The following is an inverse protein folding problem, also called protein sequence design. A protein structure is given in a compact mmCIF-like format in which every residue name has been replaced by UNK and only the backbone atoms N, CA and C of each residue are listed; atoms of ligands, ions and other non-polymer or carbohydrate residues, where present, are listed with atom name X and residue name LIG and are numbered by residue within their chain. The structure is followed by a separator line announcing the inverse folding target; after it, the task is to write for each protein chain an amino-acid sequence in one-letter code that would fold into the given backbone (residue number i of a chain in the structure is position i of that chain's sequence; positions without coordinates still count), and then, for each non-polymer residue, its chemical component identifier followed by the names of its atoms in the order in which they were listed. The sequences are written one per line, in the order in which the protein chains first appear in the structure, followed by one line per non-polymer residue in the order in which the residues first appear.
data_IF_531828046077
#
_entry.id   IF_531828046077
#
_cell.length_a   1.000
_cell.length_b   1.000
_cell.length_c   1.000
_cell.angle_alpha   90.00
_cell.angle_beta   90.00
_cell.angle_gamma   90.00
#
_symmetry.space_group_name_H-M   'P 1'
#
loop_
_entity.id
_entity.type
_entity.pdbx_description
1 polymer ?
#
# COMPACT_ATOMS: atom_id res chain seq x y z
N UNK A 1 6.70 27.90 20.94
CA UNK A 1 6.19 26.82 20.09
C UNK A 1 5.93 25.73 20.79
N UNK A 2 4.59 25.06 20.52
CA UNK A 2 4.04 23.94 20.70
C UNK A 2 5.07 22.85 20.75
N UNK A 3 4.80 22.17 21.70
CA UNK A 3 5.96 20.75 21.72
C UNK A 3 6.00 19.81 20.29
N UNK A 4 5.12 19.84 19.33
CA UNK A 4 5.27 19.28 18.19
C UNK A 4 5.91 20.04 17.12
N UNK A 5 5.84 21.92 16.93
CA UNK A 5 6.41 22.30 16.56
C UNK A 5 8.35 21.91 16.41
N UNK A 6 8.40 21.88 18.22
CA UNK A 6 9.77 21.44 18.06
C UNK A 6 10.47 20.41 17.85
N UNK A 7 9.39 19.07 17.58
CA UNK A 7 9.68 17.62 17.57
C UNK A 7 9.88 17.84 16.13
N UNK A 8 9.15 18.68 15.26
CA UNK A 8 9.12 18.54 13.90
C UNK A 8 10.20 19.46 13.36
N UNK A 9 10.90 20.47 13.84
CA UNK A 9 11.85 21.27 13.51
C UNK A 9 13.36 20.09 13.81
N UNK A 10 13.16 19.46 14.73
CA UNK A 10 14.13 18.38 15.71
C UNK A 10 14.45 17.56 13.88
N UNK A 11 13.11 16.70 13.51
CA UNK A 11 13.04 15.57 12.61
C UNK A 11 14.06 16.77 11.34
N UNK A 12 13.32 17.57 10.91
CA UNK A 12 13.94 18.49 10.16
C UNK A 12 15.07 18.85 10.09
N UNK A 13 16.31 18.86 10.88
CA UNK A 13 17.54 18.72 11.33
C UNK A 13 18.15 17.72 10.95
N UNK A 14 17.84 16.60 11.82
CA UNK A 14 18.27 15.28 11.63
C UNK A 14 18.42 14.69 10.52
N UNK A 15 16.99 14.59 9.39
CA UNK A 15 16.90 14.88 8.11
C UNK A 15 17.73 14.79 7.43
N UNK A 16 18.28 16.57 7.49
CA UNK A 16 19.44 17.25 6.80
C UNK A 16 21.17 16.70 7.11
N UNK A 17 20.78 16.60 8.49
CA UNK A 17 22.45 16.21 8.71
C UNK A 17 22.74 14.74 8.64
N UNK A 18 21.68 13.86 8.06
CA UNK A 18 21.64 12.42 7.55
C UNK A 18 21.65 12.27 5.97
N UNK A 19 21.51 13.02 5.67
CA UNK A 19 21.18 13.21 3.95
C UNK A 19 19.72 11.70 3.98
N UNK A 20 18.64 12.24 4.56
CA UNK A 20 17.68 11.08 4.60
C UNK A 20 16.68 11.67 4.03
N UNK A 21 15.96 10.93 3.23
CA UNK A 21 14.69 10.72 2.84
C UNK A 21 13.60 10.56 3.87
N UNK A 22 12.37 10.83 3.72
CA UNK A 22 11.22 10.46 4.32
C UNK A 22 10.45 10.19 3.92
N UNK A 23 9.79 9.06 3.50
CA UNK A 23 9.14 8.44 2.59
C UNK A 23 8.02 8.20 3.27
N UNK A 24 6.65 8.70 2.86
CA UNK A 24 5.25 8.43 3.72
C UNK A 24 4.14 7.49 2.78
N UNK A 25 3.54 6.77 3.03
CA UNK A 25 2.38 6.01 2.77
C UNK A 25 1.50 6.90 2.81
N UNK A 26 0.29 7.29 2.25
CA UNK A 26 -1.27 8.01 2.43
C UNK A 26 -1.89 7.43 3.39
N UNK A 27 -1.90 6.48 3.93
CA UNK A 27 -2.58 5.70 4.97
C UNK A 27 -1.64 6.35 6.33
N UNK A 28 -0.71 7.17 6.55
CA UNK A 28 0.02 7.54 7.53
C UNK A 28 -0.81 8.93 8.15
N UNK A 29 -0.86 8.90 9.53
CA UNK A 29 -1.37 10.05 10.38
C UNK A 29 -0.85 11.56 9.48
N UNK A 30 -1.64 12.45 9.49
CA UNK A 30 -1.67 13.70 8.77
C UNK A 30 -0.19 14.37 8.94
N UNK A 31 0.16 14.29 10.41
CA UNK A 31 1.19 14.62 11.12
C UNK A 31 2.65 14.31 10.13
N UNK A 32 2.75 12.85 10.12
CA UNK A 32 3.71 12.49 9.27
C UNK A 32 3.67 12.80 7.72
N UNK A 33 2.04 12.88 7.04
CA UNK A 33 2.35 13.20 5.97
C UNK A 33 2.71 14.24 5.87
N UNK A 34 2.25 15.09 6.18
CA UNK A 34 2.88 16.68 6.78
C UNK A 34 4.29 16.90 6.49
N UNK A 35 4.75 16.31 7.08
CA UNK A 35 6.84 16.60 7.04
C UNK A 35 7.30 15.47 6.09
N UNK A 36 6.76 14.88 5.44
CA UNK A 36 7.16 13.53 4.32
C UNK A 36 7.99 14.40 2.99
N UNK A 37 8.74 14.01 2.89
CA UNK A 37 9.37 14.70 1.11
C UNK A 37 8.72 14.13 0.00
N UNK A 38 8.10 12.96 0.53
CA UNK A 38 7.14 12.57 -0.67
C UNK A 38 5.96 11.49 -0.01
N UNK A 39 4.55 11.42 -0.16
CA UNK A 39 3.50 10.63 -0.16
C UNK A 39 2.94 9.91 -1.48
N UNK A 40 3.52 9.04 -1.29
CA UNK A 40 2.29 8.00 -2.26
C UNK A 40 1.58 6.98 -1.81
N UNK A 41 1.35 5.93 -2.89
CA UNK A 41 0.63 4.66 -3.09
C UNK A 41 2.40 3.83 -3.07
N UNK A 42 1.87 2.63 -2.91
CA UNK A 42 3.03 1.34 -2.82
C UNK A 42 4.14 1.17 -4.10
N UNK A 43 3.14 1.76 -5.28
CA UNK A 43 4.29 1.95 -6.82
C UNK A 43 4.83 2.94 -6.79
N UNK A 44 4.19 3.94 -6.40
CA UNK A 44 4.97 5.84 -6.08
C UNK A 44 6.23 5.27 -5.16
N UNK A 45 5.93 4.96 -4.01
CA UNK A 45 6.86 4.88 -3.25
C UNK A 45 8.27 3.81 -3.77
N UNK A 46 7.96 3.05 -4.20
CA UNK A 46 8.77 1.72 -4.65
C UNK A 46 9.58 2.39 -6.05
N UNK A 47 9.07 3.48 -6.88
CA UNK A 47 9.92 3.99 -7.75
C UNK A 47 10.76 5.62 -7.16
N UNK A 48 10.33 5.89 -5.88
CA UNK A 48 10.99 6.86 -5.04
C UNK A 48 11.93 6.36 -4.44
N UNK A 49 11.94 5.02 -4.00
CA UNK A 49 13.59 4.40 -3.14
C UNK A 49 14.35 4.13 -4.36
N UNK A 50 13.60 3.60 -5.48
CA UNK A 50 14.93 3.00 -6.42
C UNK A 50 15.65 4.64 -7.01
N UNK A 51 14.84 5.57 -6.96
CA UNK A 51 15.56 6.86 -7.77
C UNK A 51 16.36 7.94 -6.91
N UNK A 52 15.83 7.92 -5.63
CA UNK A 52 17.00 8.87 -4.60
C UNK A 52 17.87 8.76 -4.53
N UNK A 53 18.62 10.11 -4.63
CA UNK A 53 19.97 9.78 -3.98
C UNK A 53 20.49 10.37 -2.51
N UNK A 54 19.39 10.06 -1.43
CA UNK A 54 19.54 10.07 -0.12
C UNK A 54 20.39 8.76 0.21
N UNK A 55 21.32 9.16 1.32
CA UNK A 55 22.23 7.52 1.99
C UNK A 55 21.21 6.87 2.89
N UNK A 56 20.05 7.66 3.10
CA UNK A 56 19.09 7.18 4.44
C UNK A 56 17.64 7.29 3.45
N UNK A 57 16.70 6.09 3.95
CA UNK A 57 15.44 6.41 3.74
C UNK A 57 14.67 5.54 4.96
N UNK A 58 14.47 6.67 5.44
CA UNK A 58 13.21 6.98 6.40
C UNK A 58 11.84 6.30 5.95
N UNK A 59 11.22 5.18 6.08
CA UNK A 59 10.47 4.41 5.93
C UNK A 59 8.96 4.73 6.77
N UNK A 60 8.31 5.29 6.40
CA UNK A 60 7.14 5.43 7.19
C UNK A 60 5.51 5.00 6.24
N UNK A 61 5.69 3.96 7.14
CA UNK A 61 4.77 2.31 6.19
C UNK A 61 4.61 1.57 6.91
N UNK A 62 4.81 0.40 6.46
CA UNK A 62 4.55 -1.03 6.75
C UNK A 62 5.73 -2.00 6.35
N UNK A 63 6.00 -3.01 7.27
CA UNK A 63 7.65 -3.71 7.10
C UNK A 63 7.65 -3.95 5.69
N UNK A 64 6.95 -4.71 5.04
CA UNK A 64 7.23 -4.86 3.49
C UNK A 64 7.61 -4.13 2.51
N UNK A 65 7.21 -2.67 2.90
CA UNK A 65 7.52 -1.60 2.08
C UNK A 65 9.04 -0.85 2.33
N UNK A 66 9.31 -1.37 3.62
CA UNK A 66 10.29 -0.72 3.87
C UNK A 66 11.70 -2.04 3.54
N UNK A 67 11.21 -3.49 3.38
CA UNK A 67 11.85 -4.15 2.54
C UNK A 67 12.16 -4.32 1.57
N UNK A 68 10.80 -3.32 0.54
CA UNK A 68 11.03 -3.49 -0.79
C UNK A 68 12.12 -2.00 -1.37
N UNK A 69 11.82 -1.28 -0.43
CA UNK A 69 13.34 -0.06 -0.49
C UNK A 69 14.82 -0.59 -0.08
N UNK A 70 14.59 -1.71 0.47
CA UNK A 70 16.03 -2.11 0.45
C UNK A 70 16.41 -2.95 -0.12
N UNK A 71 15.37 -3.38 -0.77
CA UNK A 71 15.06 -4.39 -1.77
C UNK A 71 15.62 -3.53 -3.33
N UNK A 72 15.25 -2.39 -3.51
CA UNK A 72 15.89 -1.84 -4.84
C UNK A 72 16.75 -0.85 -4.36
N UNK A 73 17.15 -0.57 -3.43
CA UNK A 73 18.14 0.55 -2.97
C UNK A 73 19.32 -0.43 -1.84
N UNK A 74 19.95 -1.35 -1.90
CA UNK A 74 20.93 -2.31 -1.19
C UNK A 74 21.69 -1.38 -0.67
N UNK A 75 22.41 -0.55 -1.10
CA UNK A 75 23.24 0.49 -0.38
C UNK A 75 22.61 1.36 0.56
N UNK A 76 21.58 1.74 0.24
CA UNK A 76 21.00 3.16 1.37
C UNK A 76 21.28 2.32 2.80
N UNK A 77 20.85 2.95 3.23
CA UNK A 77 20.68 2.53 5.08
C UNK A 77 18.94 2.98 5.03
N UNK A 78 18.06 1.44 5.24
CA UNK A 78 16.82 1.93 5.20
C UNK A 78 16.21 1.39 7.11
N UNK A 79 15.53 2.36 7.27
CA UNK A 79 14.67 2.34 8.41
C UNK A 79 13.54 2.49 8.52
N UNK A 80 12.85 1.94 9.26
CA UNK A 80 10.91 1.91 9.66
C UNK A 80 11.17 2.27 11.55
N UNK A 81 10.62 3.02 11.55
CA UNK A 81 10.09 4.04 12.68
C UNK A 81 9.59 3.04 13.81
N UNK A 82 9.18 1.85 13.34
CA UNK A 82 8.43 0.67 14.43
C UNK A 82 8.51 -0.75 13.32
N UNK A 83 9.45 -1.39 14.22
CA UNK A 83 8.97 -2.84 13.16
C UNK A 83 7.97 -3.67 13.67
N UNK A 84 7.22 -3.83 14.34
CA UNK A 84 5.64 -3.80 14.71
C UNK A 84 4.68 -3.48 13.57
N UNK A 85 5.10 -2.80 12.91
CA UNK A 85 4.25 -2.19 11.53
C UNK A 85 4.24 -3.04 10.41
N UNK A 86 3.71 -4.37 10.92
CA UNK A 86 3.52 -5.06 10.04
C UNK A 86 2.39 -4.94 8.77
N UNK A 87 1.82 -6.30 8.52
CA UNK A 87 0.82 -6.34 7.46
C UNK A 87 -0.16 -7.68 7.12
N UNK A 88 -1.08 -7.44 7.78
CA UNK A 88 -2.28 -8.99 8.02
C UNK A 88 -1.93 -9.38 6.59
N UNK A 89 -1.90 -8.89 5.20
CA UNK A 89 -1.88 -9.60 4.04
C UNK A 89 -0.46 -10.20 4.09
N UNK A 90 0.71 -9.76 4.27
CA UNK A 90 2.17 -10.50 4.79
C UNK A 90 1.89 -11.88 5.66
N UNK A 91 1.01 -11.34 6.82
CA UNK A 91 0.52 -12.60 8.02
C UNK A 91 0.01 -13.59 7.10
N UNK A 92 -1.10 -13.56 6.99
CA UNK A 92 -1.85 -14.37 6.23
C UNK A 92 -0.81 -15.23 5.16
N UNK A 93 0.17 -14.62 4.64
CA UNK A 93 1.15 -15.32 3.05
C UNK A 93 2.42 -15.88 3.99
N UNK A 94 2.37 -16.95 4.81
CA UNK A 94 3.40 -17.23 5.05
C UNK A 94 4.48 -17.98 4.44
N UNK A 95 5.83 -17.45 4.09
CA UNK A 95 6.35 -18.17 2.92
C UNK A 95 7.04 -19.64 2.39
N UNK A 96 6.74 -20.05 3.48
CA UNK A 96 6.64 -21.74 3.47
C UNK A 96 5.46 -22.24 3.55
N UNK A 97 4.38 -21.66 3.66
CA UNK A 97 2.70 -22.07 3.38
C UNK A 97 2.58 -21.67 1.48
N UNK A 98 3.32 -20.45 1.31
CA UNK A 98 3.19 -19.86 -0.22
C UNK A 98 4.18 -21.03 -0.92
N UNK A 99 5.58 -21.85 -0.29
CA UNK A 99 5.86 -22.26 -0.87
C UNK A 99 5.56 -23.87 -1.47
N UNK A 100 4.46 -24.24 -0.31
CA UNK A 100 3.80 -25.56 -0.56
C UNK A 100 2.72 -25.41 -1.57
N UNK A 101 1.50 -23.96 -1.84
CA UNK A 101 0.72 -23.87 -1.96
C UNK A 101 1.24 -23.68 -3.57
N UNK A 102 2.44 -22.54 -4.32
CA UNK A 102 3.35 -22.63 -5.28
C UNK A 102 3.59 -24.24 -6.17
N UNK A 103 4.15 -25.29 -4.76
CA UNK A 103 4.43 -26.64 -5.57
C UNK A 103 3.43 -27.56 -6.11
N UNK A 104 2.07 -26.80 -5.70
CA UNK A 104 0.85 -27.68 -6.00
C UNK A 104 0.34 -27.22 -7.60
N UNK A 105 1.14 -26.33 -7.79
CA UNK A 105 0.94 -25.08 -8.88
C UNK A 105 1.84 -24.95 -9.86
N UNK A 106 2.57 -26.45 -10.34
CA UNK A 106 3.85 -26.21 -10.84
C UNK A 106 3.90 -25.22 -12.13
N UNK A 107 3.19 -24.85 -12.93
CA UNK A 107 2.59 -24.40 -14.37
C UNK A 107 2.38 -23.28 -14.20
N UNK A 108 2.33 -22.79 -13.17
CA UNK A 108 1.26 -21.45 -12.57
C UNK A 108 2.82 -20.19 -12.66
N UNK A 109 2.50 -19.18 -13.57
CA UNK A 109 3.22 -17.94 -13.62
C UNK A 109 2.45 -17.33 -12.43
N UNK A 110 3.80 -16.87 -11.12
CA UNK A 110 3.46 -16.42 -10.05
C UNK A 110 3.07 -15.07 -9.82
N UNK A 111 2.20 -14.52 -10.15
CA UNK A 111 1.86 -12.77 -9.67
C UNK A 111 2.20 -12.27 -8.25
N UNK A 112 2.82 -11.88 -7.43
CA UNK A 112 2.28 -11.36 -6.11
C UNK A 112 2.15 -9.75 -5.80
N UNK A 113 1.32 -9.93 -5.29
CA UNK A 113 0.88 -7.80 -5.26
C UNK A 113 2.09 -8.05 -3.89
N UNK A 114 2.30 -6.71 -3.96
CA UNK A 114 3.30 -6.46 -3.22
C UNK A 114 3.53 -5.91 -1.84
N UNK A 115 2.11 -6.41 -0.95
CA UNK A 115 1.87 -6.83 -0.19
C UNK A 115 2.18 -8.42 0.66
N UNK A 116 3.67 -8.57 0.47
CA UNK A 116 3.98 -9.62 0.97
C UNK A 116 5.52 -9.13 1.64
N UNK A 117 5.98 -10.68 1.89
CA UNK A 117 7.36 -10.73 3.03
C UNK A 117 8.39 -11.06 1.10
N UNK A 118 9.32 -9.77 1.93
CA UNK A 118 10.33 -10.17 0.69
C UNK A 118 10.53 -11.64 0.65
N UNK A 119 10.48 -12.82 1.60
CA UNK A 119 10.80 -14.01 1.35
C UNK A 119 9.73 -14.75 0.25
N UNK A 120 8.39 -14.42 0.53
CA UNK A 120 7.21 -14.47 -0.73
C UNK A 120 7.91 -13.69 -2.11
N UNK A 121 8.17 -12.44 -2.34
CA UNK A 121 8.42 -12.18 -3.18
C UNK A 121 9.60 -12.62 -3.73
N UNK A 122 10.66 -13.14 -3.25
CA UNK A 122 11.64 -14.02 -3.72
C UNK A 122 11.22 -15.10 -4.69
N UNK A 123 9.97 -15.85 -3.96
CA UNK A 123 9.33 -16.92 -4.89
C UNK A 123 8.19 -16.40 -5.79
N UNK A 124 8.16 -15.16 -6.15
CA UNK A 124 7.54 -14.77 -7.25
C UNK A 124 8.47 -14.66 -8.35
N UNK A 125 7.16 -14.60 -9.75
CA UNK A 125 7.77 -14.31 -11.04
C UNK A 125 7.52 -13.01 -11.52
N UNK A 126 6.64 -12.13 -10.62
CA UNK A 126 6.09 -10.78 -10.68
C UNK A 126 6.01 -10.50 -9.81
N UNK A 127 6.18 -8.99 -9.30
CA UNK A 127 5.49 -8.66 -8.43
C UNK A 127 4.02 -7.44 -8.91
N UNK A 128 3.05 -7.10 -8.64
CA UNK A 128 2.05 -6.18 -8.91
C UNK A 128 1.95 -5.01 -7.90
N UNK A 129 1.10 -4.14 -8.08
CA UNK A 129 0.78 -3.34 -7.27
C UNK A 129 -1.00 -2.84 -7.42
N UNK A 130 -1.65 -2.65 -6.53
CA UNK A 130 -2.92 -1.68 -7.15
C UNK A 130 -2.60 -1.39 -7.93
N UNK A 131 -2.20 -0.61 -8.67
CA UNK A 131 -2.37 0.37 -10.08
C UNK A 131 -1.65 -0.08 -10.96
N UNK A 132 -1.04 -0.80 -10.91
CA UNK A 132 -0.88 -2.32 -12.27
C UNK A 132 -1.41 -3.51 -12.87
N UNK A 133 -1.92 -3.93 -11.41
CA UNK A 133 -1.47 -5.35 -11.49
C UNK A 133 -2.78 -6.09 -13.03
N UNK A 134 -4.05 -5.35 -13.28
CA UNK A 134 -4.70 -5.78 -14.39
C UNK A 134 -3.47 -5.67 -15.74
N UNK A 135 -3.42 -4.56 -15.84
CA UNK A 135 -2.26 -4.39 -16.95
C UNK A 135 -1.21 -5.44 -16.76
N UNK A 136 -0.61 -5.51 -15.84
CA UNK A 136 0.42 -6.14 -15.91
C UNK A 136 0.17 -7.66 -16.41
N UNK A 137 -0.98 -8.16 -15.54
CA UNK A 137 -1.72 -9.58 -15.94
C UNK A 137 -1.73 -9.83 -17.14
N UNK A 138 -2.40 -8.50 -18.19
CA UNK A 138 -2.85 -8.52 -19.91
C UNK A 138 -2.02 -8.55 -20.35
N UNK A 139 -0.31 -8.85 -19.84
CA UNK A 139 0.70 -8.27 -20.08
C UNK A 139 1.21 -9.80 -20.77
N UNK A 140 0.72 -10.75 -19.30
CA UNK A 140 1.07 -12.31 -19.59
C UNK A 140 0.34 -13.17 -20.91
N UNK A 141 1.42 -13.80 -21.44
CA UNK A 141 0.29 -15.09 -22.64
C UNK A 141 -0.76 -15.50 -22.22
N UNK A 142 -1.74 -15.67 -22.94
CA UNK A 142 -3.14 -15.60 -22.68
C UNK A 142 -3.58 -17.29 -22.32
N UNK A 143 -2.58 -18.25 -23.03
CA UNK A 143 -2.71 -19.45 -22.28
C UNK A 143 -1.96 -19.88 -21.21
N UNK A 144 -1.01 -19.22 -20.48
CA UNK A 144 -0.63 -18.94 -19.22
C UNK A 144 -1.59 -18.86 -17.98
N UNK A 145 -1.02 -20.26 -17.71
CA UNK A 145 -1.84 -20.11 -15.64
C UNK A 145 -0.99 -19.09 -14.89
N UNK A 146 -2.11 -18.34 -14.10
CA UNK A 146 -1.83 -17.40 -13.10
C UNK A 146 -1.87 -17.89 -11.74
N UNK A 147 -1.44 -17.93 -10.50
CA UNK A 147 -1.35 -17.81 -9.44
C UNK A 147 -0.80 -16.15 -8.97
N UNK A 148 -2.41 -15.97 -8.30
CA UNK A 148 -2.03 -14.45 -7.32
C UNK A 148 -2.61 -14.35 -6.04
N UNK A 149 -1.05 -13.78 -5.63
CA UNK A 149 -1.15 -13.90 -4.19
C UNK A 149 -0.82 -12.15 -3.29
N UNK A 150 -0.88 -11.98 -2.41
CA UNK A 150 -2.00 -12.62 -1.16
C UNK A 150 -3.60 -12.17 -1.05
N UNK A 151 -3.98 -11.05 -1.56
CA UNK A 151 -5.14 -10.62 -1.98
C UNK A 151 -6.04 -11.42 -2.73
N UNK A 152 -7.06 -11.96 -2.23
CA UNK A 152 -7.86 -12.57 -2.97
C UNK A 152 -9.40 -11.46 -3.69
N UNK A 153 -9.38 -10.63 -2.81
CA UNK A 153 -10.32 -9.91 -3.42
C UNK A 153 -9.83 -8.91 -4.59
N UNK A 154 -8.54 -8.24 -4.32
CA UNK A 154 -8.09 -7.88 -5.62
C UNK A 154 -7.64 -8.44 -6.60
N UNK A 155 -7.38 -10.08 -6.27
CA UNK A 155 -6.72 -11.23 -7.19
C UNK A 155 -8.47 -11.07 -8.19
N UNK A 156 -9.46 -11.36 -7.47
CA UNK A 156 -11.14 -11.13 -8.27
C UNK A 156 -11.33 -10.11 -8.63
N UNK A 157 -11.05 -9.01 -8.48
CA UNK A 157 -10.62 -7.79 -9.19
C UNK A 157 -10.29 -7.70 -10.20
N UNK A 158 -9.11 -7.94 -9.96
CA UNK A 158 -8.27 -8.74 -11.27
C UNK A 158 -8.93 -9.63 -12.49
N UNK A 159 -8.96 -10.94 -11.91
CA UNK A 159 -9.69 -11.57 -12.59
C UNK A 159 -10.88 -11.04 -13.46
N UNK A 160 -11.58 -10.40 -12.86
CA UNK A 160 -12.92 -9.64 -13.68
C UNK A 160 -12.40 -8.73 -14.69
N UNK A 161 -11.64 -7.92 -14.41
CA UNK A 161 -10.91 -6.62 -15.05
C UNK A 161 -9.87 -7.60 -16.35
N UNK A 162 -9.34 -8.52 -16.21
CA UNK A 162 -8.52 -8.83 -17.49
C UNK A 162 -9.43 -10.03 -18.52
N UNK A 163 -10.63 -10.61 -17.34
CA UNK A 163 -11.18 -11.65 -18.22
C UNK A 163 -10.29 -12.99 -17.96
N UNK A 164 -9.54 -12.87 -17.20
CA UNK A 164 -8.61 -13.99 -17.22
C UNK A 164 -9.23 -14.94 -15.74
N UNK A 165 -8.88 -16.72 -15.65
CA UNK A 165 -8.96 -17.39 -14.59
C UNK A 165 -7.63 -17.19 -14.08
N UNK A 166 -7.89 -17.15 -13.14
CA UNK A 166 -6.71 -16.74 -11.75
C UNK A 166 -6.97 -17.70 -10.54
N UNK A 167 -5.93 -18.72 -9.94
CA UNK A 167 -5.65 -19.39 -9.31
C UNK A 167 -5.30 -18.76 -7.68
N UNK A 168 -6.13 -18.78 -7.11
CA UNK A 168 -5.84 -16.97 -5.90
C UNK A 168 -5.68 -17.47 -4.33
N UNK A 169 -4.74 -16.94 -3.78
CA UNK A 169 -4.69 -17.61 -2.29
C UNK A 169 -5.27 -16.68 -1.62
N UNK A 170 -5.55 -17.44 -0.50
CA UNK A 170 -7.04 -17.13 0.47
C UNK A 170 -6.75 -15.55 1.24
N UNK A 171 -5.65 -15.19 1.26
CA UNK A 171 -5.51 -13.73 2.27
C UNK A 171 -6.64 -12.47 2.07
N UNK A 172 -6.59 -11.83 2.94
CA UNK A 172 -7.41 -10.71 2.89
C UNK A 172 -6.58 -9.12 3.73
N UNK A 173 -7.08 -7.92 3.29
CA UNK A 173 -7.08 -7.10 3.62
C UNK A 173 -7.58 -6.81 5.46
N UNK A 174 -7.65 -6.84 6.56
CA UNK A 174 -8.46 -7.15 7.85
C UNK A 174 -8.93 -5.48 7.52
N UNK A 175 -8.16 -4.17 6.98
CA UNK A 175 -8.94 -2.77 7.43
C UNK A 175 -9.76 -3.31 5.97
N UNK A 176 -10.04 -3.48 4.71
CA UNK A 176 -10.72 -3.67 3.82
C UNK A 176 -11.96 -4.79 4.05
N UNK A 177 -12.09 -5.91 4.95
CA UNK A 177 -12.81 -6.49 4.92
C UNK A 177 -13.70 -5.58 6.25
N UNK A 178 -13.70 -4.75 7.10
CA UNK A 178 -14.55 -4.01 8.02
C UNK A 178 -15.41 -3.21 7.41
N UNK A 179 -15.56 -2.91 6.04
CA UNK A 179 -16.45 -1.57 5.42
C UNK A 179 -17.77 -2.59 5.71
N UNK A 180 -18.93 -1.77 5.70
CA UNK A 180 -20.24 -2.53 6.06
C UNK A 180 -20.90 -2.22 4.91
N UNK A 181 -21.47 -2.85 4.17
CA UNK A 181 -22.72 -2.80 2.84
C UNK A 181 -23.73 -1.86 3.47
N UNK A 182 -24.33 -2.19 4.38
CA UNK A 182 -25.43 -1.08 4.86
C UNK A 182 -24.68 0.30 5.54
N UNK A 183 -23.70 0.73 6.31
CA UNK A 183 -23.01 1.72 6.39
C UNK A 183 -22.81 2.76 4.88
N UNK A 184 -22.27 2.34 4.19
CA UNK A 184 -22.02 2.52 2.59
C UNK A 184 -23.84 3.00 1.92
N UNK A 185 -24.53 2.31 1.97
CA UNK A 185 -26.34 2.45 1.97
C UNK A 185 -26.61 3.85 2.43
N UNK A 186 -26.37 3.59 3.47
CA UNK A 186 -26.79 4.70 4.51
C UNK A 186 -26.46 6.14 4.17
N UNK A 187 -25.12 6.76 4.09
CA UNK A 187 -24.56 7.49 3.56
C UNK A 187 -24.94 7.20 1.88
N UNK A 188 -25.10 6.84 1.28
CA UNK A 188 -25.73 6.89 -0.42
C UNK A 188 -27.11 7.63 -0.08
N UNK A 189 -27.72 7.29 1.04
CA UNK A 189 -28.90 7.97 1.55
C UNK A 189 -29.22 8.91 1.88
N UNK A 190 -28.20 9.67 2.65
CA UNK A 190 -28.11 10.52 3.61
C UNK A 190 -27.48 11.25 2.04
N UNK A 191 -26.77 11.48 0.98
CA UNK A 191 -26.06 11.92 0.38
C UNK A 191 -25.58 11.22 -1.15
N UNK A 192 -27.44 11.90 -2.09
CA UNK A 192 -27.66 11.14 -3.09
C UNK A 192 -26.86 11.54 -3.90
N UNK A 193 -25.95 12.52 -3.93
CA UNK A 193 -24.95 12.95 -5.37
C UNK A 193 -23.77 12.65 -4.75
N UNK A 194 -23.41 11.52 -4.26
CA UNK A 194 -22.12 11.19 -3.54
C UNK A 194 -21.90 9.77 -4.50
N UNK A 195 -20.54 10.38 -5.28
CA UNK A 195 -19.85 9.22 -5.91
C UNK A 195 -19.42 8.29 -4.58
N UNK A 196 -19.52 6.64 -4.95
CA UNK A 196 -18.47 5.66 -4.30
C UNK A 196 -17.45 5.49 -4.52
N UNK A 197 -16.28 5.68 -4.22
CA UNK A 197 -14.78 5.50 -4.38
C UNK A 197 -14.40 4.13 -3.51
N UNK A 198 -13.79 3.51 -4.53
CA UNK A 198 -13.36 2.06 -3.36
C UNK A 198 -12.29 1.51 -4.13
N UNK A 199 -11.10 1.04 -3.37
CA UNK A 199 -10.01 0.02 -2.99
C UNK A 199 -10.24 -1.06 -3.97
N UNK A 200 -9.52 -1.90 -4.60
CA UNK A 200 -9.79 -3.23 -5.29
C UNK A 200 -9.68 -4.41 -4.42
N UNK A 201 -9.31 -3.86 -2.87
CA UNK A 201 -9.09 -5.13 -1.45
C UNK A 201 -10.69 -4.65 -1.05
N UNK A 202 -11.39 -4.05 -1.04
CA UNK A 202 -12.48 -3.92 -0.64
C UNK A 202 -13.29 -5.46 -1.11
N UNK A 203 -14.37 -6.28 -0.55
CA UNK A 203 -15.12 -6.88 -0.88
C UNK A 203 -16.24 -6.78 -1.94
N UNK A 204 -16.66 -7.87 -3.02
CA UNK A 204 -16.85 -7.77 -4.34
C UNK A 204 -18.69 -7.11 -4.08
N UNK A 205 -18.93 -6.91 -3.36
CA UNK A 205 -20.41 -6.37 -2.75
C UNK A 205 -20.44 -4.95 -2.55
N UNK A 206 -19.08 -4.45 -1.82
CA UNK A 206 -19.02 -2.77 -1.79
C UNK A 206 -18.57 -2.58 -3.44
N UNK A 207 -17.61 -3.32 -4.11
CA UNK A 207 -17.31 -3.01 -5.46
C UNK A 207 -18.62 -2.77 -6.34
N UNK A 208 -19.14 -3.72 -6.21
CA UNK A 208 -20.80 -3.77 -7.07
C UNK A 208 -20.86 -2.16 -6.82
N UNK A 209 -20.74 -1.42 -5.62
CA UNK A 209 -21.83 -0.28 -5.16
C UNK A 209 -20.76 0.94 -5.69
N UNK A 210 -19.78 0.72 -6.12
CA UNK A 210 -18.93 1.83 -6.51
C UNK A 210 -19.23 2.45 -7.82
N UNK A 211 -18.55 3.30 -7.89
CA UNK A 211 -18.81 4.71 -9.09
C UNK A 211 -17.36 4.28 -9.63
N UNK A 212 -16.55 4.34 -9.21
CA UNK A 212 -14.61 4.16 -9.42
C UNK A 212 -14.25 2.97 -8.46
N UNK A 213 -13.65 2.50 -9.10
CA UNK A 213 -12.43 1.29 -8.29
C UNK A 213 -11.06 1.91 -8.77
N UNK A 214 -10.28 1.97 -8.09
CA UNK A 214 -8.78 2.04 -7.94
C UNK A 214 -7.60 1.73 -6.56
N UNK A 215 -6.55 2.15 -7.48
CA UNK A 215 -5.27 2.28 -6.19
C UNK A 215 -5.68 3.78 -5.31
N UNK A 216 -4.89 3.45 -4.07
CA UNK A 216 -5.17 5.00 -3.23
C UNK A 216 -4.59 6.37 -4.49
N UNK A 217 -3.59 5.91 -5.12
CA UNK A 217 -3.40 7.35 -5.90
C UNK A 217 -4.13 7.26 -7.18
N UNK A 218 -5.09 6.52 -7.41
CA UNK A 218 -6.16 6.46 -8.84
C UNK A 218 -7.25 7.18 -8.28
N UNK A 219 -7.87 7.07 -6.75
CA UNK A 219 -9.05 7.24 -6.27
C UNK A 219 -8.81 9.08 -6.19
N UNK A 220 -7.30 9.25 -5.22
CA UNK A 220 -6.86 10.68 -5.60
C UNK A 220 -7.19 11.29 -6.37
N UNK A 221 -6.62 10.40 -7.72
CA UNK A 221 -6.67 11.75 -8.74
C UNK A 221 -8.13 11.47 -9.39
N UNK A 222 -8.93 10.76 -9.58
CA UNK A 222 -10.14 10.76 -9.46
C UNK A 222 -11.06 11.63 -9.28
N UNK A 223 -11.11 11.73 -7.50
CA UNK A 223 -11.81 12.75 -6.53
C UNK A 223 -11.16 14.08 -7.29
N UNK A 224 -9.75 13.96 -7.86
CA UNK A 224 -9.37 15.57 -8.17
C UNK A 224 -10.30 16.24 -9.37
N UNK A 225 -10.13 14.85 -10.77
CA UNK A 225 -11.04 15.36 -12.01
C UNK A 225 -12.23 14.84 -11.94
N UNK A 226 -12.62 14.37 -11.17
CA UNK A 226 -14.73 14.27 -11.59
C UNK A 226 -15.08 15.59 -10.85
N UNK A 227 -16.30 15.86 -11.69
CA UNK A 227 -17.24 16.65 -11.23
C UNK A 227 -17.93 16.78 -10.44
N UNK A 228 -17.62 15.63 -9.79
CA UNK A 228 -19.01 15.50 -8.72
C UNK A 228 -18.21 15.65 -7.05
N UNK A 229 -19.06 16.28 -6.29
CA UNK A 229 -18.38 17.44 -5.18
C UNK A 229 -18.54 16.79 -4.07
N UNK A 230 -18.88 15.44 -3.92
CA UNK A 230 -18.77 14.28 -2.82
C UNK A 230 -18.35 12.91 -3.11
N UNK A 231 -17.75 12.36 -2.05
CA UNK A 231 -17.11 11.16 -2.30
C UNK A 231 -17.74 10.62 -1.15
N UNK A 232 -18.10 9.13 -1.07
CA UNK A 232 -18.22 8.43 -0.35
C UNK A 232 -16.83 7.35 -0.04
N UNK A 233 -15.88 7.12 0.55
CA UNK A 233 -14.24 7.22 0.73
C UNK A 233 -14.20 5.32 0.67
N UNK A 234 -14.70 4.16 0.39
CA UNK A 234 -13.84 3.07 0.68
C UNK A 234 -12.35 2.29 0.84
N UNK A 235 -11.86 3.39 1.52
CA UNK A 235 -10.42 2.56 1.44
C UNK A 235 -9.84 3.04 3.30
N UNK A 236 -8.80 2.64 3.17
CA UNK A 236 -7.96 3.48 4.65
C UNK A 236 -8.23 4.88 4.60
N UNK A 237 -8.86 5.30 6.03
CA UNK A 237 -9.08 7.01 5.94
C UNK A 237 -7.99 7.89 6.07
N UNK A 238 -6.53 7.06 6.39
CA UNK A 238 -5.71 8.53 6.17
C UNK A 238 -5.46 9.13 5.14
N UNK A 239 -5.49 8.69 3.76
CA UNK A 239 -5.93 9.24 2.32
C UNK A 239 -6.45 10.60 2.38
N UNK A 240 -8.13 10.73 3.20
CA UNK A 240 -8.41 12.05 3.33
C UNK A 240 -7.70 13.14 3.71
N UNK A 241 -6.68 12.66 4.49
CA UNK A 241 -5.51 14.23 4.20
C UNK A 241 -4.86 14.78 3.48
N UNK A 242 -4.62 13.71 2.53
CA UNK A 242 -4.08 14.45 0.68
C UNK A 242 -5.12 14.44 0.05
N UNK A 243 -5.95 13.52 0.38
CA UNK A 243 -7.28 14.33 -0.71
C UNK A 243 -8.18 15.79 -0.58
N UNK A 244 -8.26 16.00 0.76
CA UNK A 244 -8.78 17.07 0.91
C UNK A 244 -8.16 18.73 1.36
N UNK A 245 -6.32 17.98 1.05
CA UNK A 245 -5.67 19.26 0.63
C UNK A 245 -5.27 19.71 -0.86
N UNK A 246 -5.72 18.18 -1.68
CA UNK A 246 -6.07 18.68 -2.95
C UNK A 246 -7.59 19.40 -3.33
N UNK A 247 -8.39 18.76 -2.98
CA UNK A 247 -9.86 19.40 -3.42
C UNK A 247 -10.45 19.76 -1.88
N UNK A 248 -10.02 21.06 -1.42
CA UNK A 248 -10.31 21.35 0.01
C UNK A 248 -12.16 21.68 -0.11
N UNK A 249 -12.84 22.00 -1.52
CA UNK A 249 -13.79 22.46 -1.61
C UNK A 249 -15.22 21.07 -1.92
N UNK A 250 -14.41 19.94 -2.08
CA UNK A 250 -15.29 18.72 -2.45
C UNK A 250 -15.28 18.09 -0.66
N UNK A 251 -16.48 17.26 -0.50
CA UNK A 251 -17.14 16.59 0.51
C UNK A 251 -16.32 15.36 0.47
N UNK A 252 -15.82 14.86 1.30
CA UNK A 252 -14.43 13.29 1.84
C UNK A 252 -16.16 12.94 2.87
N UNK A 253 -16.30 11.59 2.94
CA UNK A 253 -16.81 11.17 3.35
C UNK A 253 -16.78 9.64 3.76
N UNK A 254 -15.67 9.52 5.10
CA UNK A 254 -15.17 8.09 5.53
C UNK A 254 -16.25 6.98 5.75
N UNK A 255 -16.19 6.08 5.22
CA UNK A 255 -17.30 4.75 5.56
C UNK A 255 -16.71 4.01 7.09
N UNK A 256 -17.42 4.13 8.39
CA UNK A 256 -17.17 3.47 9.12
C UNK A 256 -17.14 1.86 9.16
N UNK A 257 -16.29 1.33 10.08
CA UNK A 257 -16.09 -0.42 10.20
C UNK A 257 -17.73 -0.65 10.60
N UNK A 258 -17.66 -1.87 10.32
CA UNK A 258 -18.75 -2.82 11.40
C UNK A 258 -19.15 -2.60 12.69
N UNK A 259 -20.42 -1.92 13.13
CA UNK A 259 -20.82 -1.54 14.09
C UNK A 259 -20.18 -0.03 14.32
N UNK A 260 -19.64 0.90 13.66
CA UNK A 260 -19.36 1.60 13.88
C UNK A 260 -18.10 2.19 14.32
N UNK A 261 -16.94 1.26 14.31
CA UNK A 261 -15.97 1.12 14.70
C UNK A 261 -15.28 1.93 13.30
N UNK A 262 -14.25 2.75 14.54
CA UNK A 262 -13.02 2.72 13.86
C UNK A 262 -12.11 1.79 12.85
N UNK A 263 -12.35 1.09 13.25
CA UNK A 263 -11.45 -1.10 12.41
C UNK A 263 -11.12 -0.60 11.01
N UNK A 264 -11.66 0.02 10.66
CA UNK A 264 -11.16 0.81 9.10
C UNK A 264 -9.72 1.52 9.03
N UNK A 265 -9.38 1.86 10.02
CA UNK A 265 -7.71 2.37 10.48
C UNK A 265 -7.30 1.66 10.43
N UNK A 266 -6.05 1.12 9.75
CA UNK A 266 -4.67 0.52 9.88
C UNK A 266 -4.05 0.78 10.85
N UNK A 267 -3.98 -0.17 11.86
CA UNK A 267 -3.44 0.09 13.37
C UNK A 267 -2.19 -0.57 13.20
N UNK A 268 -1.36 -0.85 12.50
CA UNK A 268 0.02 -1.22 11.63
C UNK A 268 0.81 0.16 11.41
N UNK A 269 -0.40 1.00 10.50
CA UNK A 269 0.05 2.28 9.72
C UNK A 269 0.71 3.11 10.96
N UNK A 270 -0.49 3.18 11.85
CA UNK A 270 -0.37 4.13 13.37
C UNK A 270 0.47 4.15 14.26
N UNK A 271 1.33 2.58 13.75
CA UNK A 271 2.52 2.57 15.07
C UNK A 271 3.69 3.41 14.61
N UNK A 272 3.62 4.35 13.51
CA UNK A 272 4.39 5.11 13.12
C UNK A 272 4.03 6.49 14.15
N UNK A 273 5.07 7.07 14.68
CA UNK A 273 4.96 8.14 15.45
C UNK A 273 5.95 9.28 14.85
N UNK A 274 5.81 10.56 15.09
CA UNK A 274 6.66 11.69 14.91
C UNK A 274 8.25 11.10 16.31
N UNK A 275 7.76 11.08 17.36
CA UNK A 275 8.75 10.38 18.34
C UNK A 275 9.72 9.26 17.73
N UNK A 276 8.95 8.45 17.46
CA UNK A 276 9.32 7.15 16.76
C UNK A 276 10.21 7.48 15.58
N UNK A 277 9.90 8.56 14.77
CA UNK A 277 10.61 9.20 13.55
C UNK A 277 11.74 9.65 14.14
N UNK A 278 11.67 10.48 14.61
CA UNK A 278 12.67 11.27 15.11
C UNK A 278 13.82 10.20 15.74
N UNK A 279 13.44 9.63 16.32
CA UNK A 279 14.72 8.13 17.50
C UNK A 279 14.81 7.53 16.46
N UNK A 280 14.14 7.67 14.91
CA UNK A 280 14.78 6.53 14.03
C UNK A 280 16.20 7.31 13.14
N UNK A 281 15.58 8.42 12.97
CA UNK A 281 16.49 9.67 12.40
C UNK A 281 17.79 9.47 12.92
N UNK A 282 17.65 9.88 14.85
CA UNK A 282 18.82 10.01 15.76
C UNK A 282 19.43 8.64 15.45
N UNK A 283 19.14 7.29 16.16
CA UNK A 283 20.09 6.49 16.07
C UNK A 283 19.87 5.64 14.36
N UNK A 284 19.26 6.07 13.32
CA UNK A 284 19.45 4.84 12.43
C UNK A 284 18.96 3.72 12.61
N UNK A 285 17.92 3.20 13.79
CA UNK A 285 17.88 2.02 14.30
C UNK A 285 16.32 2.35 14.35
N UNK A 286 15.09 0.94 14.01
CA UNK A 286 15.47 -0.26 13.64
C UNK A 286 15.92 -0.09 11.71
N UNK A 287 16.74 -0.65 11.64
CA UNK A 287 17.58 -1.06 10.47
C UNK A 287 17.01 -1.50 9.57
N UNK A 288 16.72 -2.57 8.31
CA UNK A 288 15.45 -3.26 7.50
C UNK A 288 17.10 -3.89 6.97
N UNK A 289 17.29 -5.38 7.47
CA UNK A 289 18.69 -6.44 7.09
C UNK A 289 17.70 -7.23 6.17
N UNK A 290 18.68 -7.97 5.18
CA UNK A 290 18.40 -9.24 5.22
C UNK A 290 19.47 -9.79 4.15
N UNK A 291 19.35 -11.30 4.22
CA UNK A 291 19.95 -11.94 3.45
C UNK A 291 20.42 -11.53 1.86
N UNK A 292 21.32 -11.30 1.39
CA UNK A 292 22.12 -10.63 0.28
C UNK A 292 21.32 -12.16 -0.65
N UNK A 293 20.97 -13.12 -0.52
CA UNK A 293 20.63 -14.21 -1.73
C UNK A 293 19.81 -14.08 -1.69
N UNK A 294 18.79 -13.71 -0.61
CA UNK A 294 17.31 -13.35 -0.54
C UNK A 294 16.51 -12.12 -1.20
N UNK A 295 17.09 -11.20 -1.24
CA UNK A 295 17.37 -9.81 -1.59
C UNK A 295 17.50 -9.91 -3.06
N UNK A 296 18.98 -10.97 -3.36
CA UNK A 296 18.75 -11.01 -5.06
C UNK A 296 17.30 -11.46 -5.90
N UNK A 297 16.83 -12.87 -5.22
CA UNK A 297 15.88 -13.33 -6.01
C UNK A 297 14.81 -12.66 -5.57
N UNK A 298 14.59 -11.81 -4.57
CA UNK A 298 13.32 -10.57 -4.53
C UNK A 298 13.44 -9.52 -5.49
N UNK A 299 14.85 -9.32 -5.88
CA UNK A 299 14.94 -8.12 -6.83
C UNK A 299 14.49 -8.52 -8.17
N UNK A 300 14.51 -9.54 -8.78
CA UNK A 300 13.88 -9.86 -10.54
C UNK A 300 12.47 -9.47 -10.47
N UNK A 301 11.48 -10.24 -9.85
CA UNK A 301 10.25 -9.83 -10.03
C UNK A 301 9.53 -8.59 -10.01
N UNK A 302 10.76 -7.55 -8.18
CA UNK A 302 10.77 -6.47 -8.49
C UNK A 302 10.41 -5.48 -9.77
N UNK A 303 11.92 -5.90 -10.18
CA UNK A 303 12.28 -4.90 -11.67
C UNK A 303 11.49 -5.10 -12.70
N UNK A 304 10.86 -6.49 -12.85
CA UNK A 304 10.06 -7.18 -13.89
C UNK A 304 9.00 -6.22 -13.78
N UNK A 305 8.78 -5.66 -12.84
CA UNK A 305 6.71 -5.04 -12.48
C UNK A 305 7.67 -3.65 -12.29
N UNK A 306 8.73 -3.02 -12.30
CA UNK A 306 9.32 -1.64 -12.51
C UNK A 306 9.28 -1.16 -14.23
N UNK A 307 9.77 -2.28 -14.70
CA UNK A 307 9.75 -2.50 -16.23
C UNK A 307 9.08 -2.32 -17.40
N UNK A 308 7.84 -3.62 -16.93
CA UNK A 308 6.60 -3.81 -17.47
C UNK A 308 5.28 -2.52 -17.47
N UNK A 309 5.99 -1.86 -15.94
CA UNK A 309 4.52 -0.35 -15.52
C UNK A 309 5.15 0.72 -16.55
N UNK A 310 6.19 0.33 -17.54
CA UNK A 310 6.29 2.00 -18.13
C UNK A 310 5.79 2.55 -18.79
#
# INVERSE_FOLDING_TARGET
MSADTALVAAINRLRQDRNAVILAHYYQEPEIQDIADFVGDSLELSRKAASTDADVIVFCGVHFMAETAKILSPEKTVVLPDLEAGCSLADDCPADEFARFRAEHPDHFVVSYINCTAAVKAQSDLICTSSNAVDLVNQLPADQPVLFAPDRNLGRWVQQQSGRELTLWPGRCIVHETFSEEAVLALKHEHPGAEVIAHPECQQNLLDLADFIGSTSKLLNYAEQSSCNSFIVLTEPGILHQMQQRVPEKTLLDVPGIDGCSCNACPYMRLNTLEKLKACLETLTPAIEMEESMRLKAMKPMQRMLEMSR
#
